data_IF_000521266368
#
_entry.id   IF_000521266368
#
_cell.length_a   1.000
_cell.length_b   1.000
_cell.length_c   1.000
_cell.angle_alpha   90.00
_cell.angle_beta   90.00
_cell.angle_gamma   90.00
#
_symmetry.space_group_name_H-M   'P 1'
#
loop_
_entity.id
_entity.type
_entity.pdbx_description
1 polymer ?
#
# COMPACT_ATOMS: atom_id res chain seq x y z
N UNK A 1 -2.47 15.34 -24.98
CA UNK A 1 -2.19 14.90 -26.49
C UNK A 1 -0.58 15.82 -26.40
N UNK A 2 0.23 15.07 -26.22
CA UNK A 2 1.54 15.02 -26.82
C UNK A 2 1.77 15.53 -28.11
N UNK A 3 1.80 16.63 -28.85
CA UNK A 3 1.99 16.31 -30.43
C UNK A 3 3.34 17.17 -29.75
N UNK A 4 3.77 15.96 -30.74
CA UNK A 4 5.32 15.81 -31.22
C UNK A 4 6.02 17.31 -31.80
N UNK A 5 6.98 17.85 -31.52
CA UNK A 5 7.27 18.97 -32.22
C UNK A 5 7.79 18.57 -33.46
N UNK A 6 6.99 19.03 -34.55
CA UNK A 6 7.98 18.93 -35.66
C UNK A 6 9.52 19.72 -35.74
N UNK A 7 10.13 19.17 -36.42
CA UNK A 7 11.42 19.78 -36.09
C UNK A 7 11.14 21.06 -37.05
N UNK A 8 11.43 22.14 -37.02
CA UNK A 8 11.43 23.72 -37.11
C UNK A 8 11.80 23.56 -38.76
N UNK A 9 12.73 22.71 -39.55
CA UNK A 9 12.71 22.62 -40.93
C UNK A 9 11.51 22.07 -41.68
N UNK A 10 10.47 21.37 -40.93
CA UNK A 10 9.38 21.03 -41.90
C UNK A 10 7.78 22.48 -41.33
N UNK A 11 8.65 23.64 -42.15
CA UNK A 11 7.62 24.86 -41.54
C UNK A 11 6.92 24.71 -43.27
N UNK A 12 5.69 24.57 -43.34
CA UNK A 12 5.04 24.15 -44.49
C UNK A 12 4.11 23.23 -44.40
N UNK A 13 2.44 23.57 -43.74
CA UNK A 13 1.48 22.76 -43.83
C UNK A 13 1.25 22.13 -44.73
N UNK A 14 1.96 21.93 -46.05
CA UNK A 14 1.25 21.04 -47.06
C UNK A 14 2.27 20.43 -47.85
N UNK A 15 3.51 19.41 -46.71
CA UNK A 15 3.87 18.70 -46.71
C UNK A 15 3.79 17.48 -46.81
N UNK A 16 2.87 16.70 -47.31
CA UNK A 16 2.99 15.42 -46.52
C UNK A 16 4.54 14.34 -46.06
N UNK A 17 4.21 14.34 -44.93
CA UNK A 17 5.31 13.64 -44.66
C UNK A 17 5.14 11.97 -44.22
N UNK A 18 5.95 11.21 -45.03
CA UNK A 18 5.96 9.94 -45.09
C UNK A 18 6.36 9.40 -43.36
N UNK A 19 6.84 10.14 -42.89
CA UNK A 19 7.82 9.76 -41.35
C UNK A 19 6.43 10.00 -40.27
N UNK A 20 5.68 9.30 -40.47
CA UNK A 20 4.16 9.59 -39.43
C UNK A 20 4.45 8.10 -37.88
N UNK A 21 4.47 8.48 -37.14
CA UNK A 21 3.82 7.51 -35.79
C UNK A 21 3.41 8.09 -34.80
N UNK A 22 2.27 6.98 -34.34
CA UNK A 22 1.64 7.59 -33.09
C UNK A 22 3.00 7.67 -32.19
N UNK A 23 2.94 8.74 -30.91
CA UNK A 23 3.77 8.72 -30.29
C UNK A 23 3.61 7.13 -29.55
N UNK A 24 5.04 6.87 -28.32
CA UNK A 24 4.74 5.28 -27.73
C UNK A 24 3.64 5.56 -26.72
N UNK A 25 3.24 6.35 -26.38
CA UNK A 25 1.88 6.39 -25.13
C UNK A 25 0.84 7.19 -25.75
N UNK A 26 -0.13 6.64 -26.37
CA UNK A 26 -0.90 6.85 -27.24
C UNK A 26 -2.45 5.73 -27.11
N UNK A 27 -3.36 5.79 -27.95
CA UNK A 27 -4.43 4.88 -27.58
C UNK A 27 -4.24 4.30 -28.24
N UNK A 28 -3.68 4.05 -29.93
CA UNK A 28 -3.38 3.26 -30.06
C UNK A 28 -2.26 1.72 -29.28
N UNK A 29 -0.97 2.57 -29.34
CA UNK A 29 0.26 2.13 -28.10
C UNK A 29 -0.10 1.78 -26.96
N UNK A 30 -1.21 2.58 -26.09
CA UNK A 30 -1.68 2.13 -24.72
C UNK A 30 -1.23 2.89 -23.88
N UNK A 31 -1.36 3.35 -22.38
CA UNK A 31 -0.55 4.55 -21.59
C UNK A 31 0.23 3.68 -20.48
N UNK A 32 1.07 4.58 -19.36
CA UNK A 32 2.18 3.79 -19.17
C UNK A 32 0.80 3.23 -17.49
N UNK A 33 0.93 1.64 -16.91
CA UNK A 33 0.75 1.24 -15.92
C UNK A 33 0.95 1.80 -14.72
N UNK A 34 2.29 2.78 -14.41
CA UNK A 34 3.27 2.15 -13.27
C UNK A 34 4.09 3.83 -13.37
N UNK A 35 4.13 4.05 -12.25
CA UNK A 35 5.03 5.57 -12.49
C UNK A 35 5.80 5.41 -11.32
N UNK A 36 6.97 6.04 -11.07
CA UNK A 36 8.03 6.61 -9.88
C UNK A 36 8.90 7.24 -10.26
N UNK A 37 9.59 8.02 -8.87
CA UNK A 37 10.28 9.22 -9.08
C UNK A 37 11.83 8.16 -9.07
N UNK A 38 12.84 8.91 -9.52
CA UNK A 38 13.99 8.07 -9.07
C UNK A 38 15.25 8.83 -9.86
N UNK A 39 16.67 9.30 -8.83
CA UNK A 39 17.27 9.72 -9.41
C UNK A 39 17.21 11.13 -10.29
N UNK A 40 16.18 12.19 -10.37
CA UNK A 40 15.95 13.16 -10.40
C UNK A 40 15.10 13.00 -12.17
N UNK A 41 14.75 11.84 -12.24
CA UNK A 41 13.93 11.51 -13.56
C UNK A 41 12.31 10.84 -12.90
N UNK A 42 11.46 11.31 -14.08
CA UNK A 42 9.73 10.51 -13.73
C UNK A 42 10.41 9.30 -14.69
N UNK A 43 10.09 8.24 -14.25
CA UNK A 43 9.97 6.38 -14.80
C UNK A 43 8.55 6.76 -14.72
N UNK A 44 8.05 6.00 -15.78
CA UNK A 44 6.76 5.19 -16.65
C UNK A 44 7.23 3.98 -17.04
N UNK A 45 6.18 2.88 -16.86
CA UNK A 45 6.80 1.72 -16.70
C UNK A 45 5.12 1.35 -17.75
N UNK A 46 5.32 0.52 -18.85
CA UNK A 46 4.04 -0.60 -19.21
C UNK A 46 4.71 -1.86 -20.36
N UNK A 47 3.86 -2.90 -20.01
CA UNK A 47 4.30 -4.06 -20.24
C UNK A 47 6.16 -4.64 -19.98
N UNK A 48 7.26 -4.58 -20.98
CA UNK A 48 8.26 -5.01 -21.04
C UNK A 48 8.95 -3.74 -20.75
N UNK A 49 8.74 -2.58 -20.96
CA UNK A 49 9.41 -1.22 -21.45
C UNK A 49 9.52 -0.67 -20.15
N UNK A 50 10.54 0.24 -19.92
CA UNK A 50 10.25 1.59 -18.46
C UNK A 50 10.90 2.56 -19.51
N UNK A 51 10.30 3.85 -19.20
CA UNK A 51 10.94 4.83 -20.18
C UNK A 51 11.21 6.28 -18.33
N UNK A 52 12.65 6.34 -18.43
CA UNK A 52 12.59 7.42 -17.72
C UNK A 52 12.93 8.67 -18.23
N UNK A 53 12.66 9.96 -17.92
CA UNK A 53 12.25 11.16 -18.32
C UNK A 53 14.07 12.14 -18.67
N UNK A 54 14.18 12.75 -19.39
CA UNK A 54 15.34 13.81 -19.07
C UNK A 54 14.96 14.66 -17.34
N UNK A 55 16.49 14.39 -17.37
CA UNK A 55 17.11 14.73 -15.76
C UNK A 55 16.70 15.84 -15.68
N UNK A 56 16.11 16.37 -14.70
CA UNK A 56 15.19 17.43 -14.17
C UNK A 56 14.40 17.82 -14.97
N UNK A 57 13.85 17.31 -15.84
CA UNK A 57 12.33 17.87 -16.69
C UNK A 57 11.39 16.33 -16.81
N UNK A 58 10.79 16.58 -16.18
CA UNK A 58 9.84 15.39 -15.89
C UNK A 58 8.88 15.58 -17.11
N UNK A 59 8.53 16.26 -17.46
CA UNK A 59 7.31 16.70 -19.16
C UNK A 59 8.64 16.04 -19.96
N UNK A 60 9.76 15.63 -20.51
CA UNK A 60 10.56 15.19 -21.58
C UNK A 60 10.79 14.04 -21.65
N UNK A 61 10.61 13.17 -22.34
CA UNK A 61 11.26 11.75 -22.61
C UNK A 61 12.39 11.64 -23.79
N UNK A 62 12.24 13.15 -24.52
CA UNK A 62 13.36 12.77 -25.67
C UNK A 62 14.50 12.29 -25.70
N UNK A 63 15.19 11.14 -26.22
CA UNK A 63 16.32 10.22 -26.53
C UNK A 63 17.61 11.39 -26.85
N UNK A 64 17.47 12.35 -27.21
CA UNK A 64 19.06 13.04 -27.62
C UNK A 64 18.09 14.38 -27.76
N UNK A 65 19.13 15.58 -28.15
CA UNK A 65 18.88 16.98 -28.50
C UNK A 65 19.59 16.93 -29.54
N UNK A 66 18.96 17.79 -30.88
CA UNK A 66 19.44 18.60 -31.77
C UNK A 66 20.47 17.10 -32.73
N UNK A 67 20.29 15.52 -32.14
CA UNK A 67 21.14 15.02 -33.07
C UNK A 67 22.08 14.21 -32.03
N UNK A 68 22.75 14.87 -31.08
CA UNK A 68 23.02 14.49 -29.90
C UNK A 68 22.53 13.37 -28.78
N UNK A 69 23.25 12.89 -27.94
CA UNK A 69 23.06 12.05 -27.01
C UNK A 69 24.02 12.17 -25.80
N UNK A 70 23.19 13.14 -25.11
CA UNK A 70 23.96 13.34 -23.28
C UNK A 70 23.31 12.46 -22.49
N UNK A 71 24.20 12.40 -20.99
CA UNK A 71 23.66 11.98 -19.88
C UNK A 71 22.59 11.92 -19.61
N UNK A 72 22.20 13.45 -19.42
CA UNK A 72 20.71 13.80 -19.31
C UNK A 72 19.55 13.22 -19.76
N UNK A 73 19.65 13.02 -21.12
CA UNK A 73 19.04 12.57 -22.50
C UNK A 73 17.57 11.92 -21.58
N UNK A 74 16.51 11.20 -22.30
CA UNK A 74 15.41 10.61 -21.78
C UNK A 74 16.12 8.95 -21.87
N UNK A 75 15.47 8.03 -21.56
CA UNK A 75 15.67 6.59 -21.39
C UNK A 75 14.93 5.75 -21.27
N UNK A 76 14.98 4.92 -22.25
CA UNK A 76 14.06 3.58 -22.74
C UNK A 76 15.19 2.25 -22.55
N UNK A 77 14.57 2.02 -21.46
CA UNK A 77 15.25 0.03 -20.90
C UNK A 77 13.85 -0.87 -21.41
N UNK A 78 14.02 -2.05 -22.13
CA UNK A 78 13.60 -3.14 -22.37
C UNK A 78 14.02 -4.13 -21.25
N UNK A 79 12.85 -4.98 -20.86
CA UNK A 79 13.37 -5.79 -19.39
C UNK A 79 13.02 -7.19 -20.40
N UNK A 80 14.59 -8.10 -20.50
CA UNK A 80 14.52 -9.14 -20.91
C UNK A 80 14.50 -10.45 -20.24
N UNK A 81 13.81 -11.40 -19.51
CA UNK A 81 13.80 -12.55 -19.56
C UNK A 81 13.31 -13.73 -19.74
N UNK A 82 13.55 -15.02 -20.00
CA UNK A 82 12.61 -15.80 -20.86
C UNK A 82 11.29 -16.63 -19.92
N UNK A 83 10.43 -15.13 -19.56
CA UNK A 83 8.99 -15.13 -19.03
C UNK A 83 8.70 -13.79 -19.80
N UNK A 84 7.27 -13.89 -19.77
CA UNK A 84 6.74 -12.65 -19.86
C UNK A 84 6.79 -11.38 -18.75
N UNK A 85 7.13 -10.40 -18.71
CA UNK A 85 7.68 -9.97 -18.16
C UNK A 85 6.66 -8.36 -18.07
N UNK A 86 5.65 -8.54 -18.05
CA UNK A 86 4.69 -7.32 -17.67
C UNK A 86 4.73 -6.39 -16.55
N UNK A 87 4.92 -5.88 -16.65
CA UNK A 87 4.78 -4.74 -15.69
C UNK A 87 3.69 -4.55 -14.35
N UNK A 88 4.00 -4.88 -13.68
CA UNK A 88 3.51 -4.48 -12.24
C UNK A 88 3.38 -3.54 -11.84
N UNK A 89 4.79 -3.36 -11.01
CA UNK A 89 4.37 -2.12 -10.80
C UNK A 89 5.96 -1.39 -10.74
N UNK A 90 6.59 -0.09 -10.35
CA UNK A 90 8.26 0.74 -10.38
C UNK A 90 8.38 0.92 -8.15
N UNK A 91 9.71 0.83 -7.41
CA UNK A 91 9.63 0.80 -6.20
C UNK A 91 11.04 2.16 -6.80
N UNK A 92 11.49 2.67 -6.23
CA UNK A 92 12.75 3.50 -5.75
C UNK A 92 13.47 3.14 -4.41
N UNK A 93 14.38 2.62 -5.26
CA UNK A 93 15.42 2.30 -4.15
C UNK A 93 16.80 2.74 -4.40
N UNK A 94 18.02 1.77 -3.81
CA UNK A 94 19.52 1.62 -4.29
C UNK A 94 18.88 2.10 -5.85
N UNK A 95 18.77 0.96 -6.43
CA UNK A 95 18.31 1.12 -7.81
C UNK A 95 16.63 1.48 -8.28
N UNK A 96 16.25 1.53 -9.17
CA UNK A 96 15.01 1.09 -9.70
C UNK A 96 14.31 -0.32 -10.03
N UNK A 97 13.61 -0.34 -8.87
CA UNK A 97 13.46 -2.49 -9.16
C UNK A 97 12.12 -1.90 -9.73
N UNK A 98 11.78 -3.08 -10.76
CA UNK A 98 10.64 -3.45 -11.45
C UNK A 98 10.60 -4.42 -11.14
N UNK A 99 9.10 -4.68 -10.60
CA UNK A 99 8.45 -5.99 -10.50
C UNK A 99 7.80 -6.09 -12.26
N UNK A 100 8.00 -7.04 -12.53
CA UNK A 100 7.14 -7.92 -13.79
C UNK A 100 6.20 -9.38 -13.38
N UNK A 101 5.08 -9.38 -14.03
CA UNK A 101 4.55 -10.95 -14.00
C UNK A 101 5.39 -11.95 -14.02
N UNK A 102 6.77 -12.01 -14.22
CA UNK A 102 7.20 -13.09 -14.15
C UNK A 102 8.78 -13.09 -13.83
N UNK A 103 8.78 -11.97 -13.40
CA UNK A 103 10.51 -11.71 -12.74
C UNK A 103 10.71 -10.38 -12.04
N UNK A 104 11.79 -9.80 -11.42
CA UNK A 104 12.27 -8.40 -10.81
C UNK A 104 13.28 -8.62 -11.38
N UNK A 105 13.58 -6.93 -11.40
CA UNK A 105 14.98 -6.31 -12.03
C UNK A 105 15.06 -5.16 -11.30
N UNK A 106 16.53 -4.99 -11.25
CA UNK A 106 16.95 -3.81 -10.68
C UNK A 106 17.12 -3.20 -11.77
N UNK A 107 17.14 -1.54 -11.85
CA UNK A 107 17.51 -0.60 -13.43
C UNK A 107 18.39 0.48 -12.49
N UNK A 108 19.72 0.23 -12.82
CA UNK A 108 21.02 1.62 -12.56
C UNK A 108 21.54 1.99 -13.28
N UNK A 109 22.92 2.51 -12.87
CA UNK A 109 23.94 3.06 -13.45
C UNK A 109 24.81 1.24 -13.84
N UNK A 110 25.47 1.28 -15.08
CA UNK A 110 26.33 0.29 -15.81
C UNK A 110 27.29 0.64 -15.27
N UNK A 111 27.77 2.09 -14.95
CA UNK A 111 29.13 2.27 -14.07
C UNK A 111 28.97 2.79 -13.11
N UNK A 112 29.75 2.35 -11.85
CA UNK A 112 29.39 2.98 -10.73
C UNK A 112 29.51 4.40 -10.27
N UNK A 113 28.96 5.21 -9.95
CA UNK A 113 29.38 7.28 -9.66
C UNK A 113 29.47 7.56 -10.61
N UNK A 114 28.57 6.99 -11.73
CA UNK A 114 28.08 7.72 -12.87
C UNK A 114 26.64 8.42 -12.76
N UNK A 115 26.12 9.55 -13.46
CA UNK A 115 24.56 9.09 -13.41
C UNK A 115 24.23 8.12 -14.44
N UNK A 116 23.00 8.07 -13.95
CA UNK A 116 22.20 7.07 -14.96
C UNK A 116 21.57 7.90 -16.22
N UNK A 117 22.06 7.36 -17.34
CA UNK A 117 21.90 8.12 -18.68
C UNK A 117 21.54 7.16 -19.85
N UNK A 118 21.50 7.89 -20.96
CA UNK A 118 20.96 6.87 -22.55
C UNK A 118 22.79 5.78 -22.45
N UNK A 119 23.19 6.16 -22.33
CA UNK A 119 24.57 5.43 -22.41
C UNK A 119 25.35 4.92 -21.12
N UNK A 120 24.60 5.47 -19.74
CA UNK A 120 25.16 4.56 -18.67
C UNK A 120 23.90 3.77 -18.28
N UNK A 121 22.94 3.02 -17.94
CA UNK A 121 21.94 1.62 -17.42
C UNK A 121 22.32 0.56 -17.71
N UNK A 122 21.99 -0.41 -16.88
CA UNK A 122 21.65 -1.53 -17.04
C UNK A 122 20.51 -2.05 -16.44
N UNK A 123 19.94 -2.96 -16.73
CA UNK A 123 18.79 -3.74 -15.89
C UNK A 123 19.81 -5.17 -15.71
N UNK A 124 19.21 -5.38 -14.42
CA UNK A 124 19.66 -6.96 -14.29
C UNK A 124 18.30 -8.01 -13.36
N UNK A 125 18.47 -8.91 -13.96
CA UNK A 125 17.58 -10.02 -13.40
C UNK A 125 17.68 -9.97 -11.93
N UNK A 126 16.91 -9.73 -10.97
CA UNK A 126 17.47 -9.93 -9.40
C UNK A 126 16.76 -11.35 -9.25
N UNK A 127 15.32 -11.65 -9.60
CA UNK A 127 14.95 -12.95 -9.27
C UNK A 127 14.06 -13.29 -9.97
N UNK A 128 13.06 -14.49 -10.19
CA UNK A 128 12.12 -15.05 -11.19
C UNK A 128 10.82 -15.39 -10.39
N UNK A 129 10.40 -14.81 -9.47
CA UNK A 129 9.13 -15.22 -8.58
C UNK A 129 8.18 -14.50 -9.54
N UNK A 130 8.48 -13.48 -10.03
CA UNK A 130 7.18 -12.55 -10.00
C UNK A 130 5.90 -11.99 -9.51
N UNK A 131 5.59 -10.58 -10.23
CA UNK A 131 4.95 -10.33 -9.24
C UNK A 131 3.62 -10.05 -9.34
N UNK A 132 2.58 -9.28 -8.67
CA UNK A 132 1.50 -8.94 -8.68
C UNK A 132 1.13 -7.63 -8.91
N UNK A 133 0.02 -7.13 -9.35
CA UNK A 133 0.24 -5.98 -9.51
C UNK A 133 -0.48 -5.11 -8.35
N UNK A 134 0.22 -5.51 -7.21
CA UNK A 134 -0.14 -4.69 -5.89
C UNK A 134 1.37 -3.82 -5.34
N UNK A 135 0.70 -2.19 -4.98
CA UNK A 135 1.85 -1.44 -5.00
C UNK A 135 3.15 -2.10 -3.87
N UNK A 136 4.05 -2.16 -3.86
CA UNK A 136 5.24 -2.86 -3.38
C UNK A 136 5.38 -1.58 -1.94
N UNK A 137 5.82 -1.93 -0.55
CA UNK A 137 6.01 -1.45 -0.04
C UNK A 137 7.17 -0.92 0.76
N UNK A 138 8.15 -0.02 0.92
CA UNK A 138 9.24 0.07 1.15
C UNK A 138 9.46 0.41 2.88
N UNK A 139 10.55 -0.42 3.60
CA UNK A 139 10.87 0.09 4.52
C UNK A 139 12.40 0.14 5.14
N UNK A 140 13.08 1.17 5.08
CA UNK A 140 14.79 1.58 5.02
C UNK A 140 14.92 0.84 3.67
N UNK A 141 15.93 0.26 3.77
CA UNK A 141 17.10 -0.72 2.18
C UNK A 141 15.77 -1.61 1.47
N UNK A 142 14.94 -2.34 2.64
CA UNK A 142 13.63 -3.41 1.83
C UNK A 142 12.52 -2.78 1.46
N UNK A 143 12.11 -3.77 0.37
CA UNK A 143 10.84 -3.54 -0.70
C UNK A 143 10.17 -4.77 -0.51
N UNK A 144 9.27 -4.47 0.40
CA UNK A 144 8.10 -5.82 0.31
C UNK A 144 7.15 -5.81 -0.39
N UNK A 145 7.13 -6.95 -1.31
CA UNK A 145 5.74 -7.00 -2.17
C UNK A 145 5.42 -8.48 -2.79
N UNK A 146 4.36 -8.64 -3.81
CA UNK A 146 3.54 -9.66 -3.36
C UNK A 146 4.14 -10.30 -4.78
N UNK A 147 4.37 -11.90 -4.13
CA UNK A 147 4.91 -12.98 -5.50
C UNK A 147 3.35 -13.07 -6.09
N UNK A 148 3.57 -14.12 -7.78
CA UNK A 148 2.92 -12.99 -8.68
C UNK A 148 1.36 -14.04 -8.18
N UNK A 149 1.30 -15.42 -7.31
CA UNK A 149 0.21 -16.02 -7.09
C UNK A 149 -0.68 -15.45 -6.14
N UNK A 150 0.06 -14.05 -5.50
CA UNK A 150 -0.93 -13.54 -4.44
C UNK A 150 -0.47 -14.29 -2.68
N UNK A 151 -0.09 -15.11 -2.98
CA UNK A 151 -0.23 -15.95 -1.60
C UNK A 151 0.89 -15.86 -0.98
N UNK A 152 2.04 -15.13 -1.27
CA UNK A 152 3.58 -15.22 -0.53
C UNK A 152 3.85 -14.06 -0.44
N UNK A 153 4.15 -12.83 -0.04
CA UNK A 153 4.94 -11.87 0.33
C UNK A 153 6.43 -11.95 0.60
N UNK A 154 6.79 -11.11 -0.55
CA UNK A 154 8.65 -11.27 -0.33
C UNK A 154 9.40 -10.02 0.38
N UNK A 155 10.69 -9.96 0.57
CA UNK A 155 10.87 -8.99 1.05
C UNK A 155 12.79 -9.15 0.21
N UNK A 156 12.41 -7.90 -0.57
CA UNK A 156 13.91 -7.75 -1.64
C UNK A 156 14.84 -6.64 -0.81
N UNK A 157 16.30 -6.90 -0.71
CA UNK A 157 17.19 -6.12 -0.26
C UNK A 157 18.27 -6.52 -1.00
N UNK A 158 19.50 -5.79 -1.23
CA UNK A 158 20.77 -5.53 -1.38
C UNK A 158 21.48 -6.33 -0.49
N UNK A 159 22.25 -7.16 -1.03
CA UNK A 159 23.48 -8.00 0.06
C UNK A 159 24.37 -7.61 -0.32
N UNK A 160 25.32 -6.83 0.32
CA UNK A 160 26.68 -6.07 0.33
C UNK A 160 27.46 -7.54 -0.17
N UNK A 161 27.56 -8.87 0.86
CA UNK A 161 28.50 -9.57 0.88
C UNK A 161 28.51 -10.73 -0.24
N UNK A 162 27.39 -10.90 -1.06
CA UNK A 162 26.80 -11.43 -2.38
C UNK A 162 26.70 -10.50 -3.11
N UNK A 163 27.02 -9.06 -3.45
CA UNK A 163 26.86 -8.17 -4.66
C UNK A 163 25.74 -8.68 -5.16
N UNK A 164 24.60 -8.77 -4.79
CA UNK A 164 23.34 -8.93 -5.17
C UNK A 164 22.16 -8.79 -4.44
N UNK A 165 20.78 -8.57 -5.39
CA UNK A 165 19.54 -8.83 -4.60
C UNK A 165 19.19 -9.81 -4.18
N UNK A 166 18.60 -10.41 -2.50
CA UNK A 166 18.13 -11.30 -2.29
C UNK A 166 16.40 -10.88 -2.11
N UNK A 167 16.03 -12.30 -2.49
CA UNK A 167 14.45 -12.06 -2.07
C UNK A 167 14.15 -13.18 -0.96
N UNK A 168 13.74 -13.11 -0.17
CA UNK A 168 13.44 -13.60 1.40
C UNK A 168 11.32 -13.97 1.29
N UNK A 169 11.47 -15.00 1.47
CA UNK A 169 10.19 -15.01 1.70
C UNK A 169 9.36 -15.15 3.37
N UNK A 170 8.56 -13.96 3.04
CA UNK A 170 8.01 -13.77 4.63
C UNK A 170 6.87 -14.45 5.45
N UNK A 171 6.22 -14.80 4.36
CA UNK A 171 5.31 -15.93 4.83
C UNK A 171 5.64 -17.35 4.99
N UNK A 172 6.85 -18.01 4.85
CA UNK A 172 7.50 -19.11 5.11
C UNK A 172 6.66 -20.19 6.25
N UNK A 173 6.77 -19.40 7.49
CA UNK A 173 5.70 -19.96 8.64
C UNK A 173 4.44 -19.60 8.73
N UNK A 174 3.90 -18.88 7.93
CA UNK A 174 2.26 -18.22 7.83
C UNK A 174 1.47 -18.53 6.78
N UNK A 175 2.13 -19.10 6.02
CA UNK A 175 1.38 -19.49 4.76
C UNK A 175 -0.76 -19.86 5.07
N UNK A 176 -0.43 -20.67 6.39
CA UNK A 176 -2.22 -20.17 6.71
C UNK A 176 -2.98 -18.57 6.63
N UNK A 177 -1.86 -17.87 7.05
CA UNK A 177 -2.32 -16.49 7.05
C UNK A 177 -3.01 -15.54 6.06
N UNK A 178 -1.74 -15.83 4.84
CA UNK A 178 -2.29 -15.37 3.70
C UNK A 178 -3.12 -16.65 2.61
N UNK A 179 -3.72 -16.99 3.04
CA UNK A 179 -4.01 -18.87 1.98
C UNK A 179 -4.91 -18.02 1.29
N UNK A 180 -6.07 -17.18 1.01
CA UNK A 180 -6.51 -16.82 0.15
C UNK A 180 -6.16 -15.15 -0.68
N UNK A 181 -4.95 -15.10 -0.11
CA UNK A 181 -4.59 -14.13 -0.98
C UNK A 181 -4.51 -12.59 -0.61
N UNK A 182 -3.51 -11.88 -0.47
CA UNK A 182 -3.36 -10.91 -0.52
C UNK A 182 -3.98 -9.68 -1.59
N UNK A 183 -4.83 -8.68 -1.66
CA UNK A 183 -5.24 -8.16 -2.56
C UNK A 183 -4.50 -6.38 -2.50
N UNK A 184 -4.31 -5.74 -1.19
CA UNK A 184 -3.53 -4.51 -1.00
C UNK A 184 -2.57 -4.52 0.09
N UNK A 185 -2.19 -3.80 0.49
CA UNK A 185 -0.94 -3.38 1.37
C UNK A 185 -0.34 -1.80 0.90
N UNK A 186 -0.40 -1.54 2.53
CA UNK A 186 0.41 -0.27 2.85
C UNK A 186 0.62 -0.25 4.23
N UNK A 187 1.73 0.76 4.46
CA UNK A 187 2.82 0.48 5.68
C UNK A 187 2.54 2.05 6.24
N UNK A 188 2.42 1.45 7.68
CA UNK A 188 2.27 2.43 8.69
C UNK A 188 3.52 2.22 9.93
N UNK A 189 4.63 3.15 9.49
CA UNK A 189 6.07 3.02 9.91
C UNK A 189 6.48 3.61 11.66
N UNK A 190 5.00 4.84 12.17
CA UNK A 190 4.74 4.64 13.19
C UNK A 190 3.38 4.59 14.19
N UNK A 191 3.90 4.11 15.62
CA UNK A 191 5.16 3.21 16.34
C UNK A 191 5.83 2.37 15.99
N UNK A 192 4.66 1.34 15.27
CA UNK A 192 5.49 -0.22 15.63
C UNK A 192 5.88 -0.72 14.19
N UNK A 193 5.98 0.24 12.93
CA UNK A 193 6.72 -0.91 11.67
C UNK A 193 5.53 -1.43 11.57
N UNK A 194 4.50 -1.16 11.07
CA UNK A 194 3.61 -2.45 10.57
C UNK A 194 2.97 -2.04 9.18
N UNK A 195 3.20 -3.52 8.56
CA UNK A 195 2.79 -3.50 7.08
C UNK A 195 1.35 -4.20 7.13
N UNK A 196 0.34 -3.23 6.53
CA UNK A 196 -1.26 -3.51 6.80
C UNK A 196 -1.26 -3.76 5.42
N UNK A 197 -2.57 -5.36 5.52
CA UNK A 197 -2.67 -5.98 4.10
C UNK A 197 -4.31 -6.57 4.29
N UNK A 198 -5.15 -6.12 2.96
CA UNK A 198 -6.26 -7.05 2.86
C UNK A 198 -6.05 -8.36 2.50
N UNK A 199 -6.67 -9.21 2.88
CA UNK A 199 -7.08 -10.56 2.15
C UNK A 199 -8.36 -10.49 1.41
N UNK A 200 -8.04 -11.26 -0.05
CA UNK A 200 -8.93 -11.43 -0.69
C UNK A 200 -10.66 -11.76 0.04
N UNK A 201 -10.73 -12.35 1.01
CA UNK A 201 -11.73 -12.78 1.95
C UNK A 201 -12.13 -11.66 2.54
N UNK A 202 -11.43 -10.35 2.51
CA UNK A 202 -11.68 -8.76 3.09
C UNK A 202 -11.31 -9.00 4.55
N UNK A 203 -10.44 -10.10 5.44
CA UNK A 203 -9.65 -10.39 6.76
C UNK A 203 -8.40 -9.24 6.53
N UNK A 204 -8.37 -8.12 7.69
CA UNK A 204 -7.37 -7.30 7.86
C UNK A 204 -5.91 -8.43 8.53
N UNK A 205 -5.25 -8.16 7.73
CA UNK A 205 -3.85 -8.45 8.04
C UNK A 205 -2.88 -7.68 8.78
N UNK A 206 -2.06 -7.81 9.85
CA UNK A 206 -0.83 -6.75 10.47
C UNK A 206 0.62 -7.52 9.66
N UNK A 207 1.44 -7.42 9.43
CA UNK A 207 2.51 -7.87 9.82
C UNK A 207 4.14 -6.54 10.22
N UNK A 208 4.09 -6.97 11.81
CA UNK A 208 4.90 -6.38 12.06
C UNK A 208 6.57 -6.65 11.45
N UNK A 209 7.34 -5.80 10.74
CA UNK A 209 8.19 -5.41 10.12
C UNK A 209 9.32 -4.36 10.80
N UNK A 210 9.80 -4.60 11.22
CA UNK A 210 11.01 -3.92 12.23
C UNK A 210 12.41 -5.06 12.66
N UNK A 211 13.43 -4.62 11.11
CA UNK A 211 14.43 -4.59 10.64
C UNK A 211 15.66 -4.77 11.44
N UNK A 212 15.46 -3.30 12.44
CA UNK A 212 16.47 -3.24 13.56
C UNK A 212 16.57 -4.37 14.55
N UNK A 213 15.50 -4.65 14.87
CA UNK A 213 15.45 -5.25 16.12
C UNK A 213 14.95 -7.06 15.77
N UNK A 214 15.30 -7.23 14.16
CA UNK A 214 14.92 -8.39 13.95
C UNK A 214 13.58 -9.18 14.21
N UNK A 215 12.32 -7.78 14.28
CA UNK A 215 10.53 -8.71 14.74
C UNK A 215 10.38 -8.55 13.70
N UNK A 216 9.68 -10.15 13.44
CA UNK A 216 8.91 -10.20 12.34
C UNK A 216 7.48 -11.11 12.55
N UNK A 217 6.36 -10.36 12.24
CA UNK A 217 5.51 -11.49 12.63
C UNK A 217 4.45 -11.20 12.10
N UNK A 218 3.09 -12.36 11.51
CA UNK A 218 1.92 -11.97 11.29
C UNK A 218 1.01 -12.02 12.11
N UNK A 219 0.00 -11.08 12.13
CA UNK A 219 -1.37 -11.00 13.12
C UNK A 219 -2.77 -10.44 12.10
N UNK A 220 -3.09 -11.70 12.36
CA UNK A 220 -5.23 -11.72 11.21
C UNK A 220 -5.72 -11.06 12.81
N UNK A 221 -6.41 -9.64 11.95
CA UNK A 221 -7.08 -9.14 13.14
C UNK A 221 -8.69 -9.34 12.51
N UNK A 222 -9.29 -9.67 13.70
CA UNK A 222 -10.94 -10.00 13.23
C UNK A 222 -11.49 -8.77 13.66
N UNK A 223 -12.72 -8.54 12.50
CA UNK A 223 -13.69 -7.09 12.55
C UNK A 223 -14.41 -7.29 13.07
N UNK A 224 -15.31 -6.48 14.07
CA UNK A 224 -16.70 -7.41 14.42
C UNK A 224 -17.70 -6.62 13.67
N UNK A 225 -18.78 -8.00 14.01
CA UNK A 225 -19.82 -7.68 13.64
C UNK A 225 -20.25 -8.60 12.02
N UNK A 226 -18.96 -9.24 11.74
CA UNK A 226 -18.66 -10.23 10.04
C UNK A 226 -18.24 -8.79 9.30
N UNK A 227 -17.33 -8.24 9.59
CA UNK A 227 -16.88 -6.98 8.78
C UNK A 227 -15.60 -7.59 7.60
N UNK A 228 -15.90 -7.07 6.69
CA UNK A 228 -15.19 -7.21 5.52
C UNK A 228 -14.23 -6.03 4.77
N UNK A 229 -12.87 -5.92 4.72
CA UNK A 229 -12.15 -5.01 5.01
C UNK A 229 -12.33 -4.89 3.48
N UNK A 230 -12.06 -3.75 3.15
CA UNK A 230 -12.74 -3.47 1.24
C UNK A 230 -11.29 -2.91 0.29
N UNK A 231 -10.99 -2.15 1.33
CA UNK A 231 -9.77 -1.04 1.19
C UNK A 231 -8.87 -0.63 2.17
N UNK A 232 -7.64 -0.23 2.12
CA UNK A 232 -7.07 0.66 3.33
C UNK A 232 -6.34 1.94 2.86
N UNK A 233 -5.80 2.63 3.81
CA UNK A 233 -4.77 3.44 3.82
C UNK A 233 -3.74 3.99 5.02
N UNK A 234 -2.85 4.45 5.08
CA UNK A 234 -2.23 4.97 6.21
C UNK A 234 -2.19 6.64 5.68
N UNK A 235 -1.83 7.01 6.85
CA UNK A 235 -2.10 8.90 6.55
C UNK A 235 -1.65 9.06 8.17
N UNK A 236 -0.83 10.09 7.92
CA UNK A 236 -0.12 10.60 9.40
C UNK A 236 -1.16 10.90 10.36
N UNK A 237 -1.50 11.02 11.61
CA UNK A 237 -2.62 11.32 12.85
C UNK A 237 -2.01 12.78 12.90
N UNK A 238 -3.13 13.65 13.16
CA UNK A 238 -2.86 15.21 13.56
C UNK A 238 -1.98 15.13 14.27
N UNK A 239 -1.57 14.66 15.06
CA UNK A 239 -0.76 15.05 16.36
C UNK A 239 0.86 14.50 15.93
N UNK A 240 1.08 13.83 14.96
CA UNK A 240 2.16 13.70 13.94
C UNK A 240 3.06 12.75 14.91
N UNK A 241 2.24 11.66 15.73
CA UNK A 241 3.41 10.76 16.56
C UNK A 241 2.81 9.65 16.62
N UNK A 242 1.97 9.18 14.95
CA UNK A 242 1.63 8.08 14.45
C UNK A 242 1.39 7.87 13.35
N UNK A 243 1.36 6.64 12.58
CA UNK A 243 0.83 6.60 11.31
C UNK A 243 -0.85 5.92 11.43
N UNK A 244 -1.93 6.21 11.48
CA UNK A 244 -3.74 6.00 11.36
C UNK A 244 -3.60 4.84 10.04
N UNK A 245 -3.93 3.86 10.43
CA UNK A 245 -4.65 2.98 9.27
C UNK A 245 -6.48 3.23 9.35
N UNK A 246 -6.55 3.59 8.46
CA UNK A 246 -7.79 3.83 7.78
C UNK A 246 -8.18 2.73 6.99
N UNK A 247 -9.70 2.44 7.09
CA UNK A 247 -10.46 1.22 6.49
C UNK A 247 -11.84 1.78 5.57
N UNK A 248 -11.96 1.04 4.49
CA UNK A 248 -13.50 0.91 4.37
C UNK A 248 -13.70 -0.38 4.60
N UNK A 249 -14.71 -0.58 5.31
CA UNK A 249 -15.44 -1.40 6.24
C UNK A 249 -16.83 -1.98 5.84
N UNK A 250 -16.99 -2.94 5.18
CA UNK A 250 -18.28 -3.22 4.44
C UNK A 250 -18.86 -4.70 5.75
N UNK A 251 -20.14 -3.90 5.88
CA UNK A 251 -20.96 -4.85 7.45
C UNK A 251 -22.17 -5.04 7.08
N UNK A 252 -23.09 -5.90 7.39
CA UNK A 252 -24.83 -6.18 6.93
C UNK A 252 -25.31 -6.02 8.45
N UNK A 253 -26.04 -4.42 8.48
CA UNK A 253 -26.68 -3.92 9.22
C UNK A 253 -28.15 -4.01 9.35
N UNK A 254 -29.08 -4.13 10.32
CA UNK A 254 -30.38 -4.29 10.17
C UNK A 254 -30.60 -4.89 8.85
N UNK A 255 -29.86 -6.15 8.14
CA UNK A 255 -30.24 -6.82 7.02
C UNK A 255 -30.31 -6.06 5.58
N UNK A 256 -29.44 -4.61 5.84
CA UNK A 256 -29.16 -3.55 4.75
C UNK A 256 -27.24 -3.98 4.41
N UNK A 257 -26.85 -3.98 3.20
CA UNK A 257 -24.93 -3.96 3.16
C UNK A 257 -24.76 -2.20 3.48
N UNK A 258 -24.19 -1.95 4.07
CA UNK A 258 -23.14 -1.50 4.52
C UNK A 258 -22.07 -0.75 4.35
N UNK A 259 -21.32 0.45 3.95
CA UNK A 259 -19.94 0.72 3.82
C UNK A 259 -19.68 1.93 4.77
N UNK A 260 -18.75 1.48 6.02
CA UNK A 260 -18.22 2.57 6.41
C UNK A 260 -16.69 2.64 6.54
N UNK A 261 -16.25 4.39 6.38
CA UNK A 261 -14.97 4.60 6.94
C UNK A 261 -14.70 4.61 8.23
N UNK A 262 -13.55 3.57 8.66
CA UNK A 262 -13.54 3.51 9.62
C UNK A 262 -11.66 3.75 10.40
N UNK A 263 -11.29 3.99 11.06
CA UNK A 263 -9.97 3.93 11.61
C UNK A 263 -9.36 3.21 12.60
N UNK A 264 -7.70 2.54 12.88
CA UNK A 264 -7.45 1.98 13.68
C UNK A 264 -7.07 3.19 15.03
N UNK A 265 -7.83 3.17 16.17
CA UNK A 265 -7.72 3.80 17.26
C UNK A 265 -6.68 3.40 18.01
N UNK A 266 -5.84 4.48 18.46
CA UNK A 266 -4.42 4.10 19.11
C UNK A 266 -4.56 3.27 20.08
N UNK A 267 -3.17 2.32 20.59
CA UNK A 267 -3.38 1.82 21.67
C UNK A 267 -3.63 1.79 22.37
N UNK A 268 -4.12 1.50 23.73
CA UNK A 268 -4.25 1.54 25.10
C UNK A 268 -2.87 1.67 25.58
N UNK A 269 -2.20 2.48 26.30
CA UNK A 269 -0.75 2.15 27.44
C UNK A 269 -0.84 2.53 28.36
N UNK A 270 0.63 2.04 29.47
CA UNK A 270 0.24 1.90 30.69
C UNK A 270 0.71 3.46 30.84
N UNK A 271 -0.96 3.91 31.90
CA UNK A 271 -0.45 5.13 32.62
C UNK A 271 -1.56 6.10 31.33
N UNK A 272 -3.10 5.74 30.58
CA UNK A 272 -3.83 5.95 30.26
C UNK A 272 -4.88 5.90 31.15
N UNK A 273 -6.02 6.50 31.04
CA UNK A 273 -6.96 5.99 32.03
C UNK A 273 -7.58 4.83 31.48
N UNK A 274 -8.28 3.99 32.46
CA UNK A 274 -9.01 2.90 32.33
C UNK A 274 -9.94 3.71 31.07
N UNK A 275 -11.15 4.01 31.36
CA UNK A 275 -12.05 4.65 30.73
C UNK A 275 -11.99 4.83 29.62
N UNK A 276 -10.38 5.11 28.88
CA UNK A 276 -9.91 5.31 27.57
C UNK A 276 -9.69 4.15 26.65
N UNK A 277 -9.48 3.05 27.48
CA UNK A 277 -9.60 2.18 26.47
C UNK A 277 -10.83 1.53 25.40
N UNK A 278 -10.16 1.28 23.73
CA UNK A 278 -11.38 1.27 23.20
C UNK A 278 -10.86 0.03 22.52
N UNK A 279 -12.01 -1.04 22.74
CA UNK A 279 -11.41 -2.39 22.13
C UNK A 279 -13.13 -2.47 21.67
N UNK A 280 -13.20 -1.85 20.91
CA UNK A 280 -14.40 -2.51 20.28
C UNK A 280 -14.28 -1.77 18.82
N UNK A 281 -15.26 -2.37 17.72
CA UNK A 281 -15.21 -2.17 16.33
C UNK A 281 -16.70 -1.38 15.84
N UNK A 282 -16.61 -0.48 14.92
CA UNK A 282 -17.19 0.52 14.75
C UNK A 282 -17.98 1.20 15.86
N UNK A 283 -16.97 1.78 16.52
CA UNK A 283 -17.18 2.44 18.05
C UNK A 283 -17.56 3.49 18.18
N UNK A 284 -18.03 4.16 19.18
CA UNK A 284 -17.93 5.64 19.47
C UNK A 284 -17.50 6.03 21.27
N UNK A 285 -16.90 7.29 21.40
CA UNK A 285 -16.79 7.49 22.34
C UNK A 285 -17.66 8.69 22.80
N UNK A 286 -18.38 8.31 23.89
CA UNK A 286 -19.55 9.80 24.51
C UNK A 286 -18.50 10.00 25.91
N UNK A 287 -18.23 11.09 25.77
CA UNK A 287 -17.69 12.38 26.64
C UNK A 287 -18.18 13.10 27.36
N UNK A 288 -19.02 13.50 28.46
CA UNK A 288 -20.00 14.55 28.54
C UNK A 288 -20.46 14.20 29.86
N UNK A 289 -21.95 15.31 29.98
CA UNK A 289 -22.67 14.96 31.78
C UNK A 289 -22.83 13.85 32.25
N UNK A 290 -22.59 13.20 33.30
CA UNK A 290 -23.29 11.58 33.27
C UNK A 290 -24.82 11.18 33.13
N UNK A 291 -24.56 10.46 32.48
CA UNK A 291 -26.22 10.22 31.57
C UNK A 291 -26.29 8.78 31.49
N UNK A 292 -27.32 8.11 31.21
CA UNK A 292 -27.68 6.77 31.26
C UNK A 292 -27.87 6.65 29.71
N UNK A 293 -28.48 7.20 29.07
CA UNK A 293 -28.59 7.49 27.15
C UNK A 293 -27.45 7.19 26.73
N UNK A 294 -27.11 6.91 25.99
CA UNK A 294 -26.06 7.39 24.48
C UNK A 294 -26.93 6.78 23.38
N UNK A 295 -26.96 8.04 22.94
CA UNK A 295 -27.23 7.93 21.38
C UNK A 295 -26.40 8.26 20.17
N UNK A 296 -26.78 8.13 19.22
CA UNK A 296 -25.79 8.49 17.94
C UNK A 296 -25.25 6.78 17.15
N UNK A 297 -26.14 6.09 17.63
CA UNK A 297 -25.40 4.40 17.40
C UNK A 297 -26.24 4.06 16.07
N UNK A 298 -27.04 5.24 15.24
CA UNK A 298 -28.04 4.70 14.01
C UNK A 298 -27.53 3.92 13.37
N UNK A 299 -25.53 3.63 13.01
CA UNK A 299 -25.42 2.89 12.14
C UNK A 299 -25.22 1.66 13.16
N UNK A 300 -25.60 1.11 14.19
CA UNK A 300 -25.49 -0.04 14.83
C UNK A 300 -26.71 -0.21 15.21
N UNK A 301 -27.62 -0.21 14.67
CA UNK A 301 -29.55 -0.46 15.01
C UNK A 301 -29.32 -1.97 14.81
N UNK A 302 -30.08 -2.46 15.74
CA UNK A 302 -30.08 -3.69 15.96
C UNK A 302 -29.26 -4.56 16.21
N UNK A 303 -27.67 -3.98 16.79
CA UNK A 303 -26.66 -4.89 16.41
C UNK A 303 -26.69 -4.56 18.42
N UNK A 304 -26.41 -6.39 19.23
CA UNK A 304 -25.64 -6.36 20.09
C UNK A 304 -23.91 -5.31 20.47
N UNK A 305 -24.10 -4.35 21.09
CA UNK A 305 -22.57 -3.59 21.59
C UNK A 305 -22.15 -3.94 22.62
N UNK A 306 -20.55 -4.11 22.74
CA UNK A 306 -20.00 -3.98 24.09
C UNK A 306 -20.01 -2.78 24.52
N UNK A 307 -20.03 -2.60 26.10
CA UNK A 307 -19.97 -1.34 26.83
C UNK A 307 -18.87 -1.17 27.95
N UNK A 308 -17.42 -0.14 27.47
CA UNK A 308 -16.92 0.40 28.81
C UNK A 308 -17.67 1.78 29.20
N UNK A 309 -18.63 1.84 30.56
CA UNK A 309 -18.98 2.93 31.63
C UNK A 309 -18.12 2.89 32.57
N UNK A 310 -16.85 4.68 32.50
CA UNK A 310 -16.27 4.95 32.87
C UNK A 310 -15.01 4.05 33.48
N UNK A 311 -14.40 3.51 32.74
CA UNK A 311 -13.59 2.69 33.62
C UNK A 311 -13.84 0.92 33.74
N UNK A 312 -15.36 0.62 33.61
CA UNK A 312 -15.75 -0.38 34.03
C UNK A 312 -16.53 -0.92 32.89
N UNK A 313 -16.69 -2.20 32.75
CA UNK A 313 -17.40 -3.80 31.83
C UNK A 313 -18.88 -3.43 32.34
N UNK A 314 -19.84 -3.31 31.19
CA UNK A 314 -21.44 -2.98 31.17
C UNK A 314 -21.77 -4.45 30.64
N UNK A 315 -22.66 -4.75 30.93
CA UNK A 315 -23.19 -6.15 30.24
C UNK A 315 -23.47 -5.40 28.42
N UNK A 316 -23.35 -6.36 27.61
CA UNK A 316 -23.81 -6.16 26.10
C UNK A 316 -25.44 -6.07 26.46
N UNK A 317 -25.78 -4.68 25.19
CA UNK A 317 -27.09 -4.31 25.17
C UNK A 317 -27.15 -4.00 23.53
N UNK A 318 -28.45 -4.11 23.55
CA UNK A 318 -29.18 -4.15 21.86
C UNK A 318 -29.42 -2.48 21.40
N UNK A 319 -28.36 -2.15 20.33
CA UNK A 319 -29.26 -0.50 19.86
C UNK A 319 -30.61 -0.93 19.87
N UNK A 320 -30.92 0.12 19.41
CA UNK A 320 -32.77 0.56 19.34
C UNK A 320 -33.11 1.85 19.15
N UNK A 321 -33.17 2.03 18.36
CA UNK A 321 -33.62 3.93 18.30
C UNK A 321 -32.36 4.63 17.81
N UNK A 322 -31.56 3.80 17.75
CA UNK A 322 -29.75 4.94 17.67
C UNK A 322 -29.60 5.22 18.68
N UNK A 323 -29.64 4.53 19.80
CA UNK A 323 -29.83 4.52 21.38
C UNK A 323 -29.71 3.78 22.50
N UNK A 324 -28.74 3.40 22.91
CA UNK A 324 -28.81 2.16 24.48
C UNK A 324 -29.20 3.08 25.75
N UNK A 325 -29.44 2.31 26.48
CA UNK A 325 -30.01 2.90 28.05
C UNK A 325 -28.91 1.82 29.21
N UNK A 326 -27.54 2.56 29.25
CA UNK A 326 -26.90 1.93 31.01
C UNK A 326 -27.52 1.77 31.81
N UNK A 327 -27.33 0.88 32.67
CA UNK A 327 -27.70 0.59 34.31
C UNK A 327 -26.96 1.55 35.15
N UNK A 328 -26.31 2.07 34.61
CA UNK A 328 -25.52 3.46 35.66
C UNK A 328 -25.19 4.77 34.94
N UNK A 329 -25.71 5.93 34.88
CA UNK A 329 -25.07 7.13 34.44
C UNK A 329 -23.75 7.24 34.38
N UNK A 330 -23.11 7.74 32.92
CA UNK A 330 -21.35 7.62 33.18
C UNK A 330 -21.23 8.81 32.34
N UNK A 331 -20.17 8.84 32.09
CA UNK A 331 -19.31 10.53 31.76
C UNK A 331 -18.59 9.90 30.71
N UNK A 332 -18.03 8.92 30.42
CA UNK A 332 -16.75 8.43 29.62
C UNK A 332 -17.69 6.81 29.45
N UNK A 333 -17.96 6.91 28.27
CA UNK A 333 -18.27 5.52 27.31
C UNK A 333 -17.83 4.86 26.01
N UNK A 334 -17.20 3.76 25.96
CA UNK A 334 -16.79 3.30 24.16
C UNK A 334 -17.80 1.88 24.27
N UNK A 335 -18.49 2.33 23.35
CA UNK A 335 -19.48 1.54 22.71
C UNK A 335 -19.40 1.05 21.25
N UNK A 336 -19.37 -0.60 21.10
CA UNK A 336 -19.40 -0.93 19.91
C UNK A 336 -19.86 -2.45 19.58
N UNK A 337 -18.73 -2.68 18.07
CA UNK A 337 -19.23 -3.93 18.02
C UNK A 337 -18.35 -5.11 19.03
N UNK A 338 -18.62 -6.02 19.27
CA UNK A 338 -17.75 -7.27 20.41
C UNK A 338 -16.29 -6.89 18.85
N UNK A 339 -14.94 -7.21 19.37
CA UNK A 339 -13.87 -7.16 18.94
C UNK A 339 -13.49 -8.68 19.89
N UNK A 340 -13.63 -9.86 19.45
CA UNK A 340 -12.79 -10.82 19.88
C UNK A 340 -11.90 -11.33 19.77
N UNK A 341 -11.03 -11.31 21.07
CA UNK A 341 -9.86 -11.01 21.45
C UNK A 341 -9.19 -12.77 21.60
N UNK A 342 -8.36 -13.36 20.48
CA UNK A 342 -8.35 -14.74 20.93
C UNK A 342 -6.66 -15.43 21.37
N UNK A 343 -6.35 -15.66 22.16
CA UNK A 343 -4.86 -15.92 22.44
C UNK A 343 -5.07 -17.73 22.54
N UNK A 344 -4.54 -18.41 21.89
CA UNK A 344 -3.64 -20.17 21.79
C UNK A 344 -2.21 -19.87 22.41
N UNK A 345 -1.68 -20.51 23.39
CA UNK A 345 -0.51 -20.74 23.67
C UNK A 345 -0.49 -22.08 22.96
N UNK A 346 1.20 -22.47 22.90
CA UNK A 346 1.70 -23.32 22.16
C UNK A 346 1.73 -24.33 22.79
#
# INVERSE_FOLDING_TARGET
EVVDRLPADVVGIDKATARWAFGEWSHAGGWPSDVAFFRERLWFGRRQKVWGSVAGDFNDFSPKAFGEVTPDMGITITLVSGKNNDLQWLAADKDLIAGTAGAEFAIGELTNGEPIGPNNRRSRLMSEFGSRGIPPVKNADSVMFVQRSGLKARETFYDFSGDGYKSADLTVLADHVTQSGITQMVYAPDPDQVVWCVRNDGQLLGFTWNNEQNVRGWHPHAIGGDGVVESIATIPAAEGDRSELWAVVRRTIGGQVRRYVEYLERPWRIGDAQADQFYVDSGLTYRGAATQTISGLDHLEGCTVSVLSDGAPHPDVVVSGGDITLQRAASVVQVGLPCPARYRSM
#
